data_IF_748772461613
#
_entry.id   IF_748772461613
#
_cell.length_a   1.000
_cell.length_b   1.000
_cell.length_c   1.000
_cell.angle_alpha   90.00
_cell.angle_beta   90.00
_cell.angle_gamma   90.00
#
_symmetry.space_group_name_H-M   'P 1'
#
loop_
_entity.id
_entity.type
_entity.pdbx_description
1 polymer ?
#
# COMPACT_ATOMS: atom_id res chain seq x y z
N UNK A 1 24.21 -17.59 -9.35
CA UNK A 1 24.27 -16.27 -7.41
C UNK A 1 24.54 -15.02 -7.87
N UNK A 2 25.39 -14.85 -9.04
CA UNK A 2 25.85 -13.48 -9.33
C UNK A 2 24.68 -12.33 -9.34
N UNK A 3 24.15 -13.11 -10.46
CA UNK A 3 22.66 -12.55 -11.15
C UNK A 3 21.68 -11.93 -10.08
N UNK A 4 21.31 -12.74 -8.71
CA UNK A 4 20.95 -12.19 -7.79
C UNK A 4 21.10 -11.68 -6.85
N UNK A 5 22.17 -11.30 -6.70
CA UNK A 5 22.84 -10.72 -5.75
C UNK A 5 23.03 -9.36 -6.07
N UNK A 6 22.72 -8.98 -7.60
CA UNK A 6 22.79 -7.77 -7.85
C UNK A 6 21.39 -7.54 -8.11
N UNK A 7 20.52 -7.99 -8.11
CA UNK A 7 18.92 -7.60 -8.15
C UNK A 7 18.43 -7.39 -6.36
N UNK A 8 19.03 -8.03 -5.54
CA UNK A 8 18.92 -7.66 -4.58
C UNK A 8 19.53 -6.06 -4.11
N UNK A 9 21.00 -6.08 -4.66
CA UNK A 9 21.54 -4.90 -4.72
C UNK A 9 20.80 -3.51 -5.11
N UNK A 10 20.05 -3.79 -6.14
CA UNK A 10 19.82 -3.04 -7.05
C UNK A 10 17.90 -2.57 -5.97
N UNK A 11 17.71 -3.90 -5.67
CA UNK A 11 16.01 -3.23 -4.78
C UNK A 11 16.67 -2.96 -3.65
N UNK A 12 17.54 -3.02 -3.11
CA UNK A 12 18.25 -2.21 -1.72
C UNK A 12 18.22 -0.98 -1.68
N UNK A 13 19.03 -0.30 -3.31
CA UNK A 13 19.48 0.65 -3.18
C UNK A 13 18.29 1.57 -3.93
N UNK A 14 16.84 1.12 -4.20
CA UNK A 14 16.00 1.84 -4.35
C UNK A 14 15.08 2.16 -3.55
N UNK A 15 15.07 1.42 -2.76
CA UNK A 15 14.67 1.91 -0.83
C UNK A 15 15.22 2.63 -0.50
N UNK A 16 16.63 3.09 -0.70
CA UNK A 16 17.24 3.99 0.27
C UNK A 16 16.82 4.97 -0.08
N UNK A 17 16.96 5.54 -1.20
CA UNK A 17 16.28 6.63 -2.19
C UNK A 17 14.67 7.13 -2.13
N UNK A 18 13.72 5.98 -2.09
CA UNK A 18 12.39 6.38 -1.47
C UNK A 18 12.13 6.47 -0.07
N UNK A 19 13.47 6.41 1.20
CA UNK A 19 13.27 6.72 2.34
C UNK A 19 14.16 8.06 2.32
N UNK A 20 14.22 8.64 1.71
CA UNK A 20 15.11 10.38 1.80
C UNK A 20 13.77 11.06 1.32
N UNK A 21 13.28 10.70 -0.09
CA UNK A 21 12.12 11.64 -0.47
C UNK A 21 10.65 11.78 0.65
N UNK A 22 10.85 10.63 0.98
CA UNK A 22 9.58 10.81 2.29
C UNK A 22 10.38 11.55 3.52
N UNK A 23 11.51 11.71 3.76
CA UNK A 23 11.57 12.53 5.17
C UNK A 23 11.55 13.62 5.02
N UNK A 24 12.14 14.00 3.61
CA UNK A 24 12.23 15.63 2.99
C UNK A 24 10.45 15.61 2.94
N UNK A 25 9.48 15.25 3.05
CA UNK A 25 8.23 15.78 2.84
C UNK A 25 7.43 15.87 4.33
N UNK A 26 8.42 14.74 5.22
CA UNK A 26 7.92 14.45 7.04
C UNK A 26 8.54 15.76 7.70
N UNK A 27 9.54 16.10 7.19
CA UNK A 27 10.81 17.31 7.67
C UNK A 27 9.52 18.72 7.45
N UNK A 28 9.34 19.05 5.85
CA UNK A 28 8.52 20.29 5.50
C UNK A 28 7.14 20.46 6.07
N UNK A 29 6.74 19.10 6.45
CA UNK A 29 5.08 18.90 7.66
C UNK A 29 5.39 19.30 9.28
N UNK A 30 6.34 18.66 9.82
CA UNK A 30 7.10 18.95 11.21
C UNK A 30 7.62 20.04 11.30
N UNK A 31 8.18 20.83 10.36
CA UNK A 31 9.21 22.06 10.51
C UNK A 31 8.87 23.26 11.11
N UNK A 32 7.65 23.15 11.60
CA UNK A 32 7.34 23.97 12.74
C UNK A 32 7.56 23.58 14.47
N UNK A 33 8.96 23.11 14.52
CA UNK A 33 9.02 22.98 16.09
C UNK A 33 8.14 23.91 17.17
N UNK A 34 7.72 23.49 18.12
CA UNK A 34 6.91 24.12 19.51
C UNK A 34 7.41 24.63 20.00
N UNK A 35 9.12 24.44 20.04
CA UNK A 35 9.65 24.87 21.09
C UNK A 35 11.44 25.92 20.72
N UNK A 36 11.24 26.62 19.18
CA UNK A 36 12.46 27.34 18.90
C UNK A 36 11.55 28.73 19.27
N UNK A 37 12.21 29.06 20.50
CA UNK A 37 12.01 30.12 21.20
C UNK A 37 14.03 30.97 21.28
N UNK A 38 14.56 30.15 20.45
CA UNK A 38 16.20 31.04 20.30
C UNK A 38 15.86 31.31 19.08
N UNK A 39 15.47 32.56 18.62
CA UNK A 39 15.78 33.89 18.04
C UNK A 39 14.90 35.22 18.14
N UNK A 40 15.44 35.70 19.31
CA UNK A 40 14.78 37.06 19.73
C UNK A 40 16.06 37.84 19.07
N UNK A 41 16.04 38.40 18.21
CA UNK A 41 17.08 39.37 17.78
C UNK A 41 16.95 40.97 18.70
N UNK A 42 18.29 40.78 19.35
CA UNK A 42 17.81 42.12 20.29
C UNK A 42 17.84 43.46 19.42
N UNK A 43 16.71 43.99 19.78
CA UNK A 43 16.45 45.83 19.19
C UNK A 43 16.58 46.42 20.09
N UNK A 44 17.80 47.29 20.22
CA UNK A 44 17.85 48.45 20.71
C UNK A 44 18.85 49.60 19.59
N UNK A 45 18.08 50.76 19.55
CA UNK A 45 18.50 51.54 19.08
C UNK A 45 17.39 52.49 18.95
N UNK A 46 17.45 53.66 19.82
CA UNK A 46 16.78 55.07 19.79
C UNK A 46 17.00 55.99 18.91
N UNK A 47 15.78 56.51 17.72
CA UNK A 47 15.63 57.44 17.36
C UNK A 47 14.10 57.38 17.09
N UNK A 48 13.78 58.87 17.18
CA UNK A 48 12.20 59.46 17.48
C UNK A 48 12.04 59.55 15.86
N UNK A 49 10.86 59.40 15.30
CA UNK A 49 9.96 59.64 14.31
C UNK A 49 9.09 60.20 14.74
N UNK A 50 8.25 61.20 14.59
CA UNK A 50 6.86 61.34 14.96
C UNK A 50 5.40 60.72 14.38
N UNK A 51 4.38 60.44 15.25
CA UNK A 51 3.38 59.64 15.25
C UNK A 51 2.33 60.03 13.89
N UNK A 52 1.98 59.41 13.29
CA UNK A 52 0.76 60.21 12.14
C UNK A 52 -0.36 59.07 12.78
N UNK A 53 -1.31 59.73 12.87
CA UNK A 53 -2.71 58.47 13.27
C UNK A 53 -3.23 57.28 12.40
N UNK A 54 -2.49 56.49 12.68
CA UNK A 54 -3.01 55.61 11.94
C UNK A 54 -4.54 55.08 12.33
N UNK A 55 -5.43 55.35 10.99
CA UNK A 55 -6.35 54.90 10.90
C UNK A 55 -6.93 53.12 11.43
N UNK A 56 -7.53 52.98 12.93
CA UNK A 56 -7.55 51.84 12.81
C UNK A 56 -8.36 50.39 11.70
N UNK A 57 -7.54 49.83 10.71
CA UNK A 57 -8.19 49.49 9.84
C UNK A 57 -8.66 48.45 10.17
N UNK A 58 -10.19 48.04 10.89
CA UNK A 58 -10.22 46.39 11.48
C UNK A 58 -9.94 45.28 10.42
N UNK A 59 -8.53 44.65 10.70
CA UNK A 59 -8.77 43.40 10.30
C UNK A 59 -9.72 42.43 10.38
N UNK A 60 -10.57 42.43 9.50
CA UNK A 60 -11.23 40.73 9.47
C UNK A 60 -10.85 39.79 9.20
N UNK A 61 -10.36 38.78 10.25
CA UNK A 61 -10.18 37.66 10.54
C UNK A 61 -11.13 36.93 9.59
N UNK A 62 -10.40 36.53 8.11
CA UNK A 62 -11.25 36.27 7.30
C UNK A 62 -10.53 34.67 7.52
N UNK A 63 -11.73 33.85 8.08
CA UNK A 63 -11.12 32.10 8.38
C UNK A 63 -10.89 31.77 6.75
N UNK A 64 -9.46 31.37 6.89
CA UNK A 64 -9.04 30.27 5.50
C UNK A 64 -9.58 29.33 5.66
N UNK A 65 -10.90 29.22 4.76
CA UNK A 65 -11.32 28.26 4.46
C UNK A 65 -10.50 26.99 3.56
N UNK A 66 -9.65 26.54 4.33
CA UNK A 66 -9.04 25.07 3.42
C UNK A 66 -9.82 24.40 3.44
N UNK A 67 -10.13 24.25 1.83
CA UNK A 67 -11.29 23.27 1.66
C UNK A 67 -10.63 21.70 1.32
N UNK A 68 -10.45 21.39 2.49
CA UNK A 68 -10.35 19.58 2.61
C UNK A 68 -10.78 19.13 1.73
N UNK A 69 -10.70 17.94 0.96
CA UNK A 69 -11.09 17.24 -0.02
C UNK A 69 -11.62 16.56 0.88
N UNK A 70 -12.72 15.98 0.87
CA UNK A 70 -13.67 14.42 0.96
C UNK A 70 -13.06 13.66 0.75
N UNK A 71 -12.85 12.78 1.50
CA UNK A 71 -11.82 11.36 1.66
C UNK A 71 -13.49 10.44 1.35
N UNK A 72 -14.00 10.21 0.23
CA UNK A 72 -15.25 8.87 0.09
C UNK A 72 -14.32 7.74 0.28
N UNK A 73 -14.55 7.14 1.36
CA UNK A 73 -14.04 5.36 1.98
C UNK A 73 -14.54 4.39 0.50
N UNK A 74 -16.15 4.92 -0.03
CA UNK A 74 -16.71 3.76 -0.77
C UNK A 74 -16.20 4.01 -2.08
N UNK A 75 -15.44 4.91 -2.48
CA UNK A 75 -14.64 5.22 -3.66
C UNK A 75 -13.37 4.35 -3.92
N UNK A 76 -12.50 4.67 -2.51
CA UNK A 76 -11.29 3.55 -2.27
C UNK A 76 -11.48 2.23 -2.40
N UNK A 77 -12.85 1.70 -2.15
CA UNK A 77 -13.14 0.03 -1.78
C UNK A 77 -13.47 -0.51 -3.63
N UNK A 78 -14.40 0.58 -4.03
CA UNK A 78 -14.76 0.14 -5.95
C UNK A 78 -13.63 -0.06 -6.50
N UNK A 79 -12.28 1.49 -6.09
CA UNK A 79 -11.15 1.36 -7.25
C UNK A 79 -10.43 0.11 -6.89
N UNK A 80 -10.50 -0.33 -5.51
CA UNK A 80 -9.43 -1.35 -4.94
C UNK A 80 -9.65 -2.87 -5.66
N UNK A 81 -11.25 -2.78 -5.63
CA UNK A 81 -11.92 -3.67 -6.43
C UNK A 81 -11.96 -4.04 -7.99
N UNK A 82 -11.31 -2.85 -9.03
CA UNK A 82 -11.00 -2.86 -10.27
C UNK A 82 -10.06 -3.24 -10.28
N UNK A 83 -8.78 -2.87 -10.28
CA UNK A 83 -7.55 -2.82 -9.99
C UNK A 83 -6.65 -2.81 -8.87
N UNK A 84 -5.85 -4.08 -9.29
CA UNK A 84 -5.63 -4.48 -7.35
C UNK A 84 -4.49 -3.17 -7.22
N UNK A 85 -4.47 -2.51 -5.68
CA UNK A 85 -3.55 -1.10 -5.80
C UNK A 85 -4.23 -0.20 -6.02
N UNK A 86 -5.12 -0.12 -6.72
CA UNK A 86 -5.98 1.44 -7.01
C UNK A 86 -6.34 2.40 -5.57
N UNK A 87 -7.16 1.32 -4.60
CA UNK A 87 -7.50 2.01 -3.42
C UNK A 87 -6.34 2.77 -2.30
N UNK A 88 -4.83 2.11 -2.91
CA UNK A 88 -3.68 2.55 -2.44
C UNK A 88 -3.25 3.87 -2.58
N UNK A 89 -3.34 4.02 -4.16
CA UNK A 89 -3.18 5.49 -4.94
C UNK A 89 -3.96 6.30 -4.43
N UNK A 90 -5.13 6.13 -4.13
CA UNK A 90 -6.37 6.99 -3.68
C UNK A 90 -6.19 7.40 -2.52
N UNK A 91 -5.10 6.52 -1.23
CA UNK A 91 -5.39 6.58 -0.32
C UNK A 91 -3.76 6.84 0.02
N UNK A 92 -3.15 7.56 -1.14
CA UNK A 92 -2.13 8.10 -1.10
C UNK A 92 -0.97 7.66 -0.31
N UNK A 93 -1.13 6.27 0.11
CA UNK A 93 -0.33 5.12 0.58
C UNK A 93 0.44 4.33 -0.58
N UNK A 94 1.22 5.02 -1.21
CA UNK A 94 2.29 4.39 -2.40
C UNK A 94 3.22 3.20 -2.10
N UNK A 95 4.14 3.68 -0.80
CA UNK A 95 4.65 3.08 -0.52
C UNK A 95 4.49 1.26 0.06
N UNK A 96 2.86 0.91 0.48
CA UNK A 96 2.70 -0.55 0.42
C UNK A 96 2.39 -0.93 -1.26
N UNK A 97 2.49 -0.20 -2.06
CA UNK A 97 2.42 -0.89 -3.69
C UNK A 97 3.70 -1.93 -3.62
N UNK A 98 4.93 -1.54 -3.85
CA UNK A 98 5.80 -2.54 -4.06
C UNK A 98 5.88 -3.73 -3.22
N UNK A 99 5.36 -4.05 -2.05
CA UNK A 99 4.81 -4.73 -1.19
C UNK A 99 3.34 -5.88 -1.65
N UNK A 100 2.29 -4.78 -2.31
CA UNK A 100 1.25 -5.53 -2.73
C UNK A 100 1.25 -6.11 -4.11
N UNK A 101 2.30 -5.39 -5.12
CA UNK A 101 2.16 -6.16 -6.45
C UNK A 101 3.77 -7.59 -6.31
N UNK A 102 4.75 -7.59 -5.32
CA UNK A 102 5.78 -8.50 -4.66
C UNK A 102 4.38 -9.25 -4.09
N UNK A 103 3.60 -9.27 -3.30
CA UNK A 103 2.70 -10.42 -3.06
C UNK A 103 2.07 -11.08 -4.40
N UNK A 104 1.39 -10.17 -5.02
CA UNK A 104 0.59 -10.73 -6.58
C UNK A 104 1.41 -11.46 -7.13
N UNK A 105 2.34 -10.53 -7.42
CA UNK A 105 3.55 -11.13 -8.15
C UNK A 105 3.65 -12.93 -7.97
N UNK A 106 3.64 -13.32 -6.98
CA UNK A 106 3.94 -15.04 -6.72
C UNK A 106 3.14 -15.88 -7.13
N UNK A 107 1.96 -15.54 -6.83
CA UNK A 107 0.83 -16.42 -7.60
C UNK A 107 0.72 -16.43 -9.15
N UNK A 108 0.91 -14.67 -9.36
CA UNK A 108 0.86 -15.06 -11.45
C UNK A 108 2.24 -15.77 -11.69
N UNK A 109 3.09 -15.59 -11.44
CA UNK A 109 4.28 -16.19 -11.62
C UNK A 109 4.04 -17.57 -11.56
N UNK A 110 3.66 -18.07 -10.39
CA UNK A 110 3.54 -19.51 -10.70
C UNK A 110 2.57 -20.23 -11.55
N UNK A 111 1.59 -19.68 -11.59
CA UNK A 111 0.47 -19.43 -12.58
C UNK A 111 0.78 -19.60 -14.11
N UNK A 112 1.53 -19.08 -14.68
CA UNK A 112 2.66 -18.70 -15.64
C UNK A 112 3.40 -20.19 -15.82
N UNK A 113 3.86 -20.48 -14.99
CA UNK A 113 4.64 -21.67 -14.78
C UNK A 113 3.79 -22.93 -15.02
N UNK A 114 2.89 -23.19 -13.98
CA UNK A 114 1.96 -24.28 -13.84
C UNK A 114 1.32 -24.61 -15.05
N UNK A 115 0.74 -23.21 -15.49
CA UNK A 115 0.17 -23.53 -16.88
C UNK A 115 0.63 -23.78 -18.39
N UNK A 116 1.81 -23.27 -18.42
CA UNK A 116 3.19 -23.40 -19.52
C UNK A 116 3.13 -25.14 -19.25
N UNK A 117 3.60 -25.86 -18.19
CA UNK A 117 4.35 -27.01 -18.01
C UNK A 117 2.61 -27.82 -18.17
N UNK A 118 1.76 -27.77 -17.80
CA UNK A 118 0.49 -28.41 -18.02
C UNK A 118 0.10 -28.65 -19.52
N UNK A 119 0.11 -27.40 -20.36
CA UNK A 119 -0.14 -27.17 -21.66
C UNK A 119 1.19 -28.42 -22.09
N UNK A 120 2.13 -28.74 -22.34
CA UNK A 120 3.20 -29.67 -22.75
C UNK A 120 2.98 -30.39 -21.86
N UNK A 121 2.45 -30.60 -20.72
CA UNK A 121 2.25 -32.06 -20.36
C UNK A 121 0.67 -32.45 -20.58
N UNK A 122 0.11 -32.03 -21.34
CA UNK A 122 -1.40 -32.29 -21.96
C UNK A 122 -0.88 -33.03 -23.28
N UNK A 123 -0.14 -32.19 -24.30
CA UNK A 123 0.32 -32.12 -25.40
C UNK A 123 0.89 -33.58 -25.51
N UNK A 124 1.72 -33.56 -24.67
CA UNK A 124 2.75 -35.06 -24.48
C UNK A 124 1.84 -36.18 -24.02
N UNK A 125 0.52 -36.52 -23.08
CA UNK A 125 -0.15 -37.26 -22.78
C UNK A 125 -0.99 -37.63 -24.00
N UNK A 126 -1.32 -36.50 -25.03
CA UNK A 126 -2.59 -36.84 -25.96
C UNK A 126 -1.11 -37.59 -27.21
N UNK A 127 -0.21 -37.09 -27.22
CA UNK A 127 0.95 -37.62 -28.30
C UNK A 127 1.11 -39.19 -28.16
N UNK A 128 1.70 -39.48 -26.64
CA UNK A 128 1.84 -40.88 -26.16
C UNK A 128 0.73 -41.55 -26.23
N UNK A 129 -0.18 -41.01 -26.01
CA UNK A 129 -2.10 -41.79 -25.48
C UNK A 129 -2.06 -42.04 -27.28
N UNK A 130 -2.03 -41.38 -28.16
CA UNK A 130 -2.26 -41.73 -30.01
C UNK A 130 -1.12 -42.57 -30.22
N UNK A 131 0.14 -42.76 -29.95
CA UNK A 131 1.31 -43.35 -30.09
C UNK A 131 0.80 -44.63 -29.82
N UNK A 132 0.20 -45.13 -28.48
CA UNK A 132 0.09 -46.59 -28.05
C UNK A 132 -1.16 -47.04 -28.07
N UNK A 133 -2.75 -45.87 -28.39
CA UNK A 133 -3.84 -46.66 -28.81
C UNK A 133 -4.05 -46.54 -30.60
N UNK A 134 -4.37 -47.85 -30.34
CA UNK A 134 -4.80 -48.49 -31.86
C UNK A 134 -6.23 -47.81 -32.19
N UNK A 135 -6.45 -46.89 -33.58
CA UNK A 135 -7.67 -46.80 -33.80
C UNK A 135 -7.26 -46.88 -35.77
N UNK A 136 -8.22 -47.38 -35.77
CA UNK A 136 -8.67 -48.32 -37.20
C UNK A 136 -7.38 -49.02 -37.38
N UNK A 137 -6.75 -49.82 -37.13
CA UNK A 137 -5.69 -50.78 -37.23
C UNK A 137 -4.18 -49.94 -37.67
N UNK A 138 -4.13 -48.85 -37.26
CA UNK A 138 -3.30 -47.81 -36.83
C UNK A 138 -2.69 -47.18 -35.61
N UNK A 139 -1.56 -47.35 -35.34
CA UNK A 139 -1.03 -46.03 -34.12
C UNK A 139 -0.58 -44.57 -34.63
N UNK A 140 -0.86 -43.52 -34.85
CA UNK A 140 -0.40 -42.51 -35.21
C UNK A 140 0.99 -42.16 -33.88
N UNK A 141 2.09 -42.50 -34.78
CA UNK A 141 3.42 -41.66 -34.19
C UNK A 141 3.81 -40.39 -34.25
N UNK A 142 3.10 -39.32 -35.41
CA UNK A 142 3.85 -38.42 -35.74
C UNK A 142 3.75 -36.64 -35.24
N UNK A 143 3.06 -37.22 -34.01
CA UNK A 143 2.79 -35.94 -32.81
C UNK A 143 4.24 -36.62 -31.39
N UNK A 144 4.81 -37.35 -31.55
CA UNK A 144 6.01 -37.83 -30.45
C UNK A 144 7.17 -36.90 -30.77
N UNK A 145 7.47 -36.27 -32.32
CA UNK A 145 8.50 -35.44 -32.60
C UNK A 145 8.24 -34.35 -32.12
N UNK A 146 6.79 -33.41 -31.66
CA UNK A 146 6.44 -32.13 -31.05
C UNK A 146 6.56 -31.99 -29.35
N UNK A 147 7.02 -33.63 -28.99
CA UNK A 147 7.06 -33.42 -27.22
C UNK A 147 8.23 -32.37 -27.28
N UNK A 148 7.69 -31.53 -25.98
CA UNK A 148 8.99 -30.57 -25.61
C UNK A 148 9.98 -31.16 -24.83
N UNK A 149 11.29 -31.30 -25.09
CA UNK A 149 12.21 -31.75 -24.10
C UNK A 149 12.19 -32.19 -22.90
N UNK A 150 11.72 -30.99 -22.07
CA UNK A 150 11.62 -31.12 -20.96
C UNK A 150 10.77 -31.85 -20.49
N UNK A 151 9.98 -32.68 -21.31
CA UNK A 151 9.36 -33.66 -21.10
C UNK A 151 9.77 -34.92 -21.34
N UNK A 152 11.29 -35.07 -21.84
CA UNK A 152 10.97 -36.81 -21.55
C UNK A 152 12.72 -36.89 -21.14
N UNK A 153 12.50 -38.17 -21.13
CA UNK A 153 13.40 -38.79 -20.21
C UNK A 153 14.95 -38.31 -20.63
N UNK A 154 15.97 -38.64 -19.49
CA UNK A 154 17.24 -37.98 -19.64
C UNK A 154 18.28 -38.77 -21.34
N UNK A 155 17.51 -39.47 -21.77
CA UNK A 155 18.05 -40.56 -22.77
C UNK A 155 16.76 -40.37 -24.00
N UNK A 156 16.11 -39.30 -23.74
CA UNK A 156 15.19 -38.76 -25.38
C UNK A 156 14.20 -39.58 -25.30
N UNK A 157 13.68 -40.52 -24.34
CA UNK A 157 12.48 -41.53 -24.40
C UNK A 157 11.28 -40.96 -24.03
N UNK A 158 10.08 -40.75 -24.04
CA UNK A 158 8.94 -40.61 -23.68
C UNK A 158 8.89 -41.15 -22.21
N UNK A 159 7.85 -40.95 -21.34
CA UNK A 159 7.43 -41.57 -20.21
C UNK A 159 6.09 -42.33 -21.08
N UNK A 160 5.60 -42.84 -20.45
CA UNK A 160 4.31 -43.84 -20.48
C UNK A 160 3.06 -42.91 -20.06
N UNK A 161 2.06 -43.20 -20.64
CA UNK A 161 1.11 -42.42 -20.41
C UNK A 161 0.16 -41.93 -19.54
N UNK A 162 0.19 -42.57 -18.45
CA UNK A 162 0.10 -43.14 -17.03
C UNK A 162 1.18 -41.57 -16.60
N UNK A 163 2.13 -41.54 -16.51
CA UNK A 163 3.28 -40.58 -15.83
C UNK A 163 2.82 -39.09 -16.35
N UNK A 164 2.13 -39.32 -17.79
CA UNK A 164 2.03 -37.91 -18.55
C UNK A 164 0.57 -37.69 -17.85
N UNK A 165 0.13 -38.20 -17.48
CA UNK A 165 -1.09 -37.74 -16.92
C UNK A 165 -1.47 -37.53 -16.03
N UNK A 166 -0.24 -38.15 -14.97
CA UNK A 166 -0.29 -37.45 -13.36
C UNK A 166 0.51 -35.97 -13.23
N UNK A 167 1.20 -35.94 -14.09
CA UNK A 167 2.17 -34.56 -14.47
C UNK A 167 1.42 -33.62 -14.88
N UNK A 168 0.54 -33.84 -16.11
CA UNK A 168 -0.56 -32.67 -16.39
C UNK A 168 -1.31 -32.43 -15.05
N UNK A 169 -1.73 -33.86 -14.21
CA UNK A 169 -2.57 -33.63 -13.37
C UNK A 169 -2.11 -32.43 -12.34
N UNK A 170 -1.12 -33.02 -11.82
CA UNK A 170 -0.42 -31.82 -10.65
C UNK A 170 -0.28 -30.26 -10.89
N UNK A 171 0.12 -30.24 -12.74
CA UNK A 171 0.23 -29.16 -13.02
C UNK A 171 -1.16 -28.33 -13.21
N UNK A 172 -2.20 -29.16 -13.56
CA UNK A 172 -3.32 -28.64 -13.62
C UNK A 172 -3.54 -27.90 -12.45
N UNK A 173 -3.87 -28.91 -11.14
CA UNK A 173 -4.23 -28.23 -9.62
C UNK A 173 -3.27 -27.16 -9.21
N UNK A 174 -2.17 -27.13 -9.50
CA UNK A 174 -1.19 -25.90 -9.02
C UNK A 174 -1.63 -25.16 -9.50
N UNK A 175 -2.16 -24.90 -10.92
CA UNK A 175 -2.01 -23.37 -11.69
C UNK A 175 -3.84 -23.22 -10.73
N UNK A 176 -4.48 -24.01 -10.57
CA UNK A 176 -6.03 -23.82 -9.91
C UNK A 176 -5.41 -23.38 -8.20
N UNK A 177 -4.48 -23.80 -8.05
CA UNK A 177 -4.09 -22.99 -6.84
C UNK A 177 -3.73 -22.14 -6.98
N UNK A 178 -2.86 -21.75 -7.52
CA UNK A 178 -1.94 -19.86 -7.92
C UNK A 178 -3.21 -19.00 -8.20
N UNK A 179 -4.12 -19.68 -8.84
CA UNK A 179 -5.43 -18.70 -9.43
C UNK A 179 -6.36 -18.33 -7.66
N UNK A 180 -6.43 -19.14 -6.96
CA UNK A 180 -7.24 -19.26 -5.69
C UNK A 180 -5.98 -18.67 -4.47
N UNK A 181 -4.94 -18.85 -4.77
CA UNK A 181 -3.70 -17.56 -4.23
C UNK A 181 -3.82 -16.26 -4.56
N UNK A 182 -4.34 -15.81 -5.82
CA UNK A 182 -4.04 -14.85 -6.30
C UNK A 182 -5.24 -13.99 -5.83
N UNK A 183 -6.40 -14.66 -5.98
CA UNK A 183 -7.81 -14.10 -5.11
C UNK A 183 -7.74 -13.78 -3.98
N UNK A 184 -7.22 -14.42 -2.90
CA UNK A 184 -6.69 -14.22 -1.11
C UNK A 184 -5.66 -13.54 -1.04
N UNK A 185 -5.41 -13.27 -1.84
CA UNK A 185 -3.92 -12.19 -2.06
C UNK A 185 -4.46 -10.84 -1.93
N UNK A 186 -5.46 -10.57 -3.31
CA UNK A 186 -5.92 -9.62 -3.77
C UNK A 186 -7.32 -9.23 -2.92
N UNK A 187 -8.01 -10.32 -2.28
CA UNK A 187 -9.06 -10.09 -1.27
C UNK A 187 -8.45 -8.66 -0.13
N UNK A 188 -7.42 -9.48 0.52
CA UNK A 188 -6.59 -8.68 2.02
C UNK A 188 -6.06 -7.51 0.93
N UNK A 189 -5.59 -7.45 -0.09
CA UNK A 189 -5.47 -5.79 -0.43
C UNK A 189 -6.60 -5.17 -0.34
N UNK A 190 -7.72 -5.54 -0.74
CA UNK A 190 -8.54 -4.61 -0.43
C UNK A 190 -9.61 -4.54 0.57
N UNK A 191 -9.50 -5.23 1.49
CA UNK A 191 -9.84 -5.14 2.82
C UNK A 191 -8.66 -4.30 3.59
N UNK A 192 -7.06 -4.04 3.10
CA UNK A 192 -6.43 -3.02 3.83
C UNK A 192 -6.74 -2.10 3.33
N UNK A 193 -6.70 -1.96 1.70
CA UNK A 193 -7.59 -0.18 1.67
C UNK A 193 -8.60 -0.04 1.72
N UNK A 194 -9.40 -0.50 2.20
CA UNK A 194 -10.81 -0.42 2.66
C UNK A 194 -11.37 0.21 4.09
N UNK A 195 -10.42 -0.69 5.23
CA UNK A 195 -10.09 0.10 6.45
C UNK A 195 -9.33 1.12 6.64
N UNK A 196 -8.45 1.05 5.84
CA UNK A 196 -7.35 2.85 5.71
C UNK A 196 -8.37 4.20 5.39
N UNK A 197 -9.23 3.25 4.28
CA UNK A 197 -9.51 4.21 3.48
C UNK A 197 -11.03 4.76 5.18
N UNK A 198 -11.46 3.77 5.83
CA UNK A 198 -12.60 4.10 6.77
C UNK A 198 -11.44 4.83 8.44
N UNK A 199 -10.63 4.88 8.34
CA UNK A 199 -9.93 5.24 9.54
C UNK A 199 -9.49 6.93 9.06
N UNK A 200 -9.44 6.93 8.06
CA UNK A 200 -9.21 8.69 7.64
C UNK A 200 -10.61 9.68 8.10
N UNK A 201 -11.64 9.21 8.25
CA UNK A 201 -12.75 10.10 8.62
C UNK A 201 -12.82 9.80 10.29
N UNK A 202 -11.81 9.31 11.02
CA UNK A 202 -12.13 9.30 12.24
C UNK A 202 -11.29 10.53 12.38
N UNK A 203 -12.13 11.26 13.82
CA UNK A 203 -11.42 12.56 14.18
C UNK A 203 -10.31 12.29 15.51
N UNK A 204 -9.10 12.24 14.63
CA UNK A 204 -8.38 12.28 15.62
C UNK A 204 -7.51 13.80 16.30
N UNK A 205 -8.70 14.59 16.74
CA UNK A 205 -8.13 16.03 16.93
C UNK A 205 -7.60 15.69 18.57
N UNK A 206 -6.20 16.21 18.54
CA UNK A 206 -5.39 16.43 19.42
C UNK A 206 -5.32 17.68 20.39
N UNK A 207 -6.76 17.60 20.70
CA UNK A 207 -7.79 18.75 21.55
C UNK A 207 -8.07 18.60 22.98
N UNK A 208 -7.16 17.36 23.24
CA UNK A 208 -6.34 17.06 24.53
C UNK A 208 -5.89 17.94 25.42
N UNK A 209 -5.86 19.28 26.07
CA UNK A 209 -4.79 20.36 26.25
C UNK A 209 -4.83 19.57 28.25
N UNK A 210 -3.51 19.50 28.06
CA UNK A 210 -3.01 19.24 29.78
C UNK A 210 -2.18 20.89 30.27
N UNK A 211 -3.45 21.45 30.97
CA UNK A 211 -3.02 23.28 31.69
C UNK A 211 -2.12 23.09 32.92
N UNK A 212 -0.99 22.98 32.87
CA UNK A 212 -0.30 22.93 34.34
C UNK A 212 -0.53 24.55 35.09
N UNK A 213 -1.07 24.70 36.15
CA UNK A 213 -1.21 26.01 36.77
C UNK A 213 -0.40 26.08 38.15
N UNK A 214 0.17 26.91 38.54
CA UNK A 214 0.82 26.84 39.72
C UNK A 214 -0.06 27.18 40.96
N UNK A 215 -0.26 26.75 42.16
CA UNK A 215 -1.52 26.78 42.71
C UNK A 215 -1.29 27.58 43.81
N UNK A 216 -1.71 28.18 44.82
CA UNK A 216 -1.16 28.81 46.17
C UNK A 216 -2.08 28.79 46.84
N UNK A 217 -2.38 27.36 48.06
CA UNK A 217 -3.50 26.90 49.24
C UNK A 217 -3.27 27.72 50.55
N UNK A 218 -3.64 28.95 50.31
CA UNK A 218 -4.03 29.72 51.49
C UNK A 218 -4.13 29.21 53.05
N UNK A 219 -5.00 28.30 53.00
CA UNK A 219 -5.41 27.71 54.72
C UNK A 219 -4.09 26.83 54.85
N UNK A 220 -3.20 26.32 54.00
CA UNK A 220 -1.90 25.65 54.62
C UNK A 220 -0.86 25.85 54.34
N UNK A 221 -0.79 27.65 54.26
CA UNK A 221 0.67 28.19 53.51
C UNK A 221 1.42 27.44 52.67
N UNK A 222 1.11 26.66 51.76
CA UNK A 222 2.08 25.98 50.75
C UNK A 222 1.67 25.79 49.50
N UNK A 223 2.67 26.11 48.39
CA UNK A 223 2.14 26.34 47.22
C UNK A 223 2.37 24.69 46.64
N UNK A 224 1.72 24.56 45.48
CA UNK A 224 1.23 23.41 45.25
C UNK A 224 1.42 23.35 43.28
N UNK A 225 0.81 22.25 42.73
CA UNK A 225 0.56 22.34 41.43
C UNK A 225 -0.76 21.78 40.99
N UNK A 226 -2.06 22.78 40.30
CA UNK A 226 -2.70 22.19 39.83
C UNK A 226 -2.69 21.69 38.21
N UNK A 227 -3.60 20.48 37.57
CA UNK A 227 -3.37 19.52 36.58
C UNK A 227 -4.96 20.39 36.18
N UNK A 228 -5.04 20.66 34.83
CA UNK A 228 -6.43 21.05 34.68
C UNK A 228 -6.30 20.80 33.17
N UNK A 229 -7.05 19.25 32.97
CA UNK A 229 -7.28 18.27 32.18
C UNK A 229 -8.45 19.06 31.59
N UNK A 230 -8.79 19.59 29.64
CA UNK A 230 -9.67 19.94 29.32
C UNK A 230 -9.40 19.18 27.87
N UNK A 231 -11.21 18.70 27.91
CA UNK A 231 -11.78 17.48 26.68
C UNK A 231 -12.31 18.61 25.97
N UNK A 232 -12.26 18.78 24.64
CA UNK A 232 -13.26 19.56 23.77
C UNK A 232 -14.04 18.36 23.03
N UNK A 233 -15.05 18.48 23.24
CA UNK A 233 -15.95 17.20 22.21
C UNK A 233 -16.07 17.78 20.37
N UNK A 234 -15.64 16.60 19.93
CA UNK A 234 -15.79 16.63 18.55
C UNK A 234 -16.80 17.10 17.89
N UNK A 235 -16.40 18.63 17.32
CA UNK A 235 -17.43 19.52 16.33
C UNK A 235 -17.83 18.33 15.14
N UNK A 236 -19.01 17.96 14.67
CA UNK A 236 -18.89 17.11 13.71
C UNK A 236 -18.67 18.59 12.39
N UNK A 237 -17.92 18.22 11.55
CA UNK A 237 -17.63 19.49 10.48
C UNK A 237 -19.06 19.31 9.46
N UNK A 238 -19.99 19.36 9.68
CA UNK A 238 -20.87 19.34 8.46
C UNK A 238 -20.62 20.36 7.24
N UNK A 239 -20.20 20.01 6.45
CA UNK A 239 -20.56 20.43 4.71
C UNK A 239 -21.02 21.94 4.34
N UNK A 240 -20.91 22.49 4.52
CA UNK A 240 -22.14 23.73 4.14
C UNK A 240 -22.69 23.37 2.49
N UNK A 241 -22.52 22.27 2.23
CA UNK A 241 -22.91 21.72 0.95
C UNK A 241 -24.61 21.48 0.81
N UNK A 242 -25.43 21.29 1.86
CA UNK A 242 -26.61 21.10 2.39
C UNK A 242 -27.45 22.57 2.49
N UNK A 243 -27.04 23.64 2.01
CA UNK A 243 -27.45 24.92 2.19
C UNK A 243 -27.66 25.57 0.37
N UNK A 244 -28.18 24.64 -0.55
CA UNK A 244 -28.86 25.02 -1.61
C UNK A 244 -29.58 24.10 -1.94
#
# INVERSE_FOLDING_TARGET
MRLLFCIILLLCCSSWYSAQAQDSARRKLMGTSLFDTARAKPHDTLVKKPVAPMMAKTAQDTPVIVKRRIHDPNKATVRSAMIPGWGQIYNREYWKLPLVYGALAIPTATFIFNNTYYKRAKYAYEAVYAATTEIDGKVDKSKLPGIHPSMLKENGETYPASSYQNIRNSYRQARDYSVLWFLIVWGINVVDATVFGHLKTFDVSDDLSLQVSPTFNSALRTPGVGLVLTYKKATPRYSLSALR
#
